data_IF_651575610788
#
_entry.id   IF_651575610788
#
_cell.length_a   1.000
_cell.length_b   1.000
_cell.length_c   1.000
_cell.angle_alpha   90.00
_cell.angle_beta   90.00
_cell.angle_gamma   90.00
#
_symmetry.space_group_name_H-M   'P 1'
#
loop_
_entity.id
_entity.type
_entity.pdbx_description
1 polymer ?
#
# COMPACT_ATOMS: atom_id res chain seq x y z
N UNK A 1 -7.53 -0.44 14.55
CA UNK A 1 -7.02 -1.42 13.44
C UNK A 1 -5.55 -1.45 13.07
N UNK A 2 -4.92 -2.50 12.87
CA UNK A 2 -3.49 -2.99 12.52
C UNK A 2 -3.19 -2.24 11.59
N UNK A 3 -2.42 -1.94 11.32
CA UNK A 3 -1.61 -1.45 9.72
C UNK A 3 -1.98 -2.16 8.56
N UNK A 4 -1.71 -3.32 9.01
CA UNK A 4 -1.87 -4.90 7.49
C UNK A 4 -3.32 -4.40 7.34
N UNK A 5 -4.42 -4.47 8.52
CA UNK A 5 -6.05 -4.24 7.91
C UNK A 5 -6.25 -3.66 7.16
N UNK A 6 -5.40 -2.24 7.27
CA UNK A 6 -5.85 -0.78 6.58
C UNK A 6 -5.11 -1.22 5.20
N UNK A 7 -3.64 -1.45 4.90
CA UNK A 7 -3.60 -1.73 3.68
C UNK A 7 -4.47 -2.77 3.31
N UNK A 8 -4.61 -3.74 3.55
CA UNK A 8 -5.59 -4.74 3.15
C UNK A 8 -7.19 -4.74 2.40
N UNK A 9 -7.51 -3.56 3.25
CA UNK A 9 -9.05 -2.81 3.46
C UNK A 9 -9.03 -1.97 1.56
N UNK A 10 -7.78 -0.99 1.45
CA UNK A 10 -7.68 -0.63 0.85
C UNK A 10 -7.53 -1.52 -0.70
N UNK A 11 -6.57 -2.25 -0.81
CA UNK A 11 -6.54 -3.43 -1.64
C UNK A 11 -7.67 -3.65 -2.24
N UNK A 12 -8.77 -4.35 -1.43
CA UNK A 12 -10.16 -5.18 -1.32
C UNK A 12 -10.69 -4.10 -2.16
N UNK A 13 -10.85 -2.83 -1.95
CA UNK A 13 -11.36 -1.46 -2.34
C UNK A 13 -11.13 -1.41 -3.71
N UNK A 14 -9.77 -1.38 -4.69
CA UNK A 14 -9.44 -1.58 -5.53
C UNK A 14 -9.87 -2.50 -6.53
N UNK A 15 -9.82 -3.89 -5.78
CA UNK A 15 -10.38 -5.02 -6.16
C UNK A 15 -11.65 -4.94 -7.01
N UNK A 16 -12.50 -4.23 -5.85
CA UNK A 16 -14.23 -3.63 -5.74
C UNK A 16 -14.49 -2.74 -7.09
N UNK A 17 -13.33 -2.50 -7.47
CA UNK A 17 -13.85 -0.84 -8.41
C UNK A 17 -13.47 0.45 -8.06
N UNK A 18 -13.77 0.75 -6.31
CA UNK A 18 -13.51 1.97 -5.76
C UNK A 18 -12.73 2.50 -5.57
N UNK A 19 -11.94 3.02 -6.78
CA UNK A 19 -10.55 3.70 -6.98
C UNK A 19 -10.54 4.63 -5.89
N UNK A 20 -11.41 5.47 -5.86
CA UNK A 20 -11.06 6.86 -5.19
C UNK A 20 -11.23 6.57 -3.83
N UNK A 21 -12.38 5.70 -3.18
CA UNK A 21 -12.13 5.36 -1.65
C UNK A 21 -10.97 4.34 -1.33
N UNK A 22 -10.50 3.63 -2.62
CA UNK A 22 -9.16 2.60 -2.00
C UNK A 22 -7.97 3.32 -2.56
N UNK A 23 -7.97 4.83 -3.10
CA UNK A 23 -7.39 5.16 -2.73
C UNK A 23 -6.99 6.41 -1.33
N UNK A 24 -8.54 6.70 -1.26
CA UNK A 24 -8.10 7.40 0.25
C UNK A 24 -7.85 6.64 1.48
N UNK A 25 -8.08 5.74 1.02
CA UNK A 25 -7.73 4.62 2.51
C UNK A 25 -6.26 4.12 2.37
N UNK A 26 -5.98 3.63 1.02
CA UNK A 26 -4.49 4.07 0.77
C UNK A 26 -3.82 4.99 1.95
N UNK A 27 -4.01 6.16 1.33
CA UNK A 27 -2.46 7.19 1.85
C UNK A 27 -3.12 7.09 3.46
N UNK A 28 -4.28 7.21 4.32
CA UNK A 28 -4.05 6.69 5.43
C UNK A 28 -3.59 5.43 5.79
N UNK A 29 -3.46 4.29 5.22
CA UNK A 29 -3.26 3.21 5.60
C UNK A 29 -1.19 3.63 5.26
N UNK A 30 -0.48 3.80 4.30
CA UNK A 30 0.46 4.60 3.95
C UNK A 30 1.34 4.98 4.92
N UNK A 31 0.35 6.38 5.59
CA UNK A 31 1.08 7.18 6.60
C UNK A 31 1.23 6.01 7.88
N UNK A 32 0.32 5.42 8.54
CA UNK A 32 0.84 4.40 9.45
C UNK A 32 1.65 3.31 9.26
N UNK A 33 1.90 2.99 7.63
CA UNK A 33 2.68 2.18 7.68
C UNK A 33 4.20 2.73 7.76
N UNK A 34 4.79 3.68 7.97
CA UNK A 34 5.91 4.74 7.30
C UNK A 34 6.09 4.56 8.84
N UNK A 35 5.75 4.28 9.87
CA UNK A 35 6.07 4.10 11.05
C UNK A 35 6.34 2.78 11.74
N UNK A 36 6.14 1.46 10.82
CA UNK A 36 6.40 0.07 11.57
C UNK A 36 7.30 -0.12 9.89
N UNK A 37 8.50 -0.76 11.02
CA UNK A 37 9.38 -1.34 10.23
C UNK A 37 9.39 -2.71 10.30
N UNK A 38 8.48 -3.56 9.51
CA UNK A 38 8.39 -5.04 8.95
C UNK A 38 8.15 -5.31 7.45
N UNK A 39 9.10 -6.38 7.01
CA UNK A 39 9.19 -7.44 6.22
C UNK A 39 7.51 -7.82 5.77
N UNK A 40 6.81 -7.95 6.50
CA UNK A 40 4.90 -8.05 6.44
C UNK A 40 4.61 -7.14 5.57
N UNK A 41 4.71 -5.83 6.57
CA UNK A 41 4.21 -4.60 5.31
C UNK A 41 5.08 -4.18 4.06
N UNK A 42 6.20 -4.40 3.61
CA UNK A 42 6.71 -4.76 2.41
C UNK A 42 5.76 -5.65 1.64
N UNK A 43 5.53 -6.80 2.08
CA UNK A 43 4.38 -8.04 1.34
C UNK A 43 3.45 -7.07 0.83
N UNK A 44 2.70 -6.75 2.11
CA UNK A 44 1.64 -6.16 1.70
C UNK A 44 1.19 -4.74 0.87
N UNK A 45 2.10 -3.86 0.82
CA UNK A 45 2.35 -2.73 0.04
C UNK A 45 2.51 -3.56 -1.36
N UNK A 46 3.25 -4.48 -1.92
CA UNK A 46 3.23 -5.23 -3.03
C UNK A 46 2.04 -5.33 -3.32
N UNK A 47 1.29 -6.31 -3.03
CA UNK A 47 -0.09 -6.82 -2.94
C UNK A 47 -1.29 -5.43 -3.62
N UNK A 48 -1.23 -4.04 -2.55
CA UNK A 48 -1.69 -2.97 -3.20
C UNK A 48 -1.63 -2.35 -4.35
N UNK A 49 -0.26 -2.51 -4.39
CA UNK A 49 0.71 -1.71 -5.68
C UNK A 49 0.01 -2.68 -6.82
N UNK A 50 -0.13 -3.92 -7.02
CA UNK A 50 -1.04 -4.99 -7.86
C UNK A 50 -2.46 -4.64 -8.08
N UNK A 51 -3.13 -4.22 -6.91
CA UNK A 51 -4.93 -4.03 -6.63
C UNK A 51 -4.60 -2.61 -7.46
N UNK A 52 -3.94 -1.98 -7.04
CA UNK A 52 -3.92 -0.36 -7.85
C UNK A 52 -3.48 -0.10 -9.27
N UNK A 53 -3.08 -1.24 -9.55
CA UNK A 53 -2.38 -0.80 -11.49
C UNK A 53 -3.12 -0.93 -12.28
N UNK A 54 -4.21 -1.33 -12.39
CA UNK A 54 -5.90 -0.89 -13.47
C UNK A 54 -5.71 0.62 -13.72
N UNK A 55 -5.66 1.22 -12.45
CA UNK A 55 -6.23 2.21 -11.85
C UNK A 55 -4.91 3.37 -12.89
N UNK A 56 -5.59 4.56 -13.65
CA UNK A 56 -4.83 5.28 -14.68
C UNK A 56 -4.97 7.23 -13.84
N UNK A 57 -5.30 7.11 -12.43
CA UNK A 57 -5.75 8.41 -12.13
C UNK A 57 -4.55 9.27 -10.84
N UNK A 58 -4.71 10.35 -11.44
CA UNK A 58 -3.48 10.78 -10.47
C UNK A 58 -3.49 10.38 -8.83
N UNK A 59 -4.48 10.10 -8.19
CA UNK A 59 -4.35 10.02 -6.72
C UNK A 59 -4.03 8.65 -6.78
N UNK A 60 -4.50 7.94 -7.88
CA UNK A 60 -3.89 6.12 -7.74
C UNK A 60 -2.45 6.37 -7.86
N UNK A 61 -2.04 7.24 -8.72
CA UNK A 61 -0.31 7.64 -8.65
C UNK A 61 0.50 8.06 -7.83
N UNK A 62 0.11 9.19 -7.19
CA UNK A 62 0.21 8.92 -5.96
C UNK A 62 0.50 8.30 -4.66
N UNK A 63 -0.35 7.47 -4.85
CA UNK A 63 -0.89 6.21 -3.79
C UNK A 63 0.50 5.02 -4.64
N UNK A 64 0.48 4.76 -6.07
CA UNK A 64 1.44 4.05 -6.17
C UNK A 64 2.89 3.90 -5.77
N UNK A 65 3.52 5.57 -6.45
CA UNK A 65 4.79 6.04 -5.77
C UNK A 65 4.87 6.26 -4.12
N UNK A 66 4.36 6.83 -3.31
CA UNK A 66 4.46 6.63 -1.86
C UNK A 66 4.50 4.75 -1.33
N UNK A 67 4.05 4.11 -2.33
CA UNK A 67 3.97 2.87 -1.75
C UNK A 67 5.44 1.99 -2.28
N UNK A 68 5.22 2.31 -3.60
CA UNK A 68 6.56 1.59 -3.60
C UNK A 68 8.18 2.50 -3.31
N UNK A 69 8.18 3.82 -2.39
CA UNK A 69 9.28 4.62 -1.52
C UNK A 69 9.02 3.09 -0.34
N UNK A 70 7.93 3.71 -0.04
CA UNK A 70 8.22 3.05 1.57
C UNK A 70 8.51 1.31 1.20
N UNK A 71 7.97 1.02 0.27
CA UNK A 71 8.42 -0.70 0.42
C UNK A 71 9.94 -0.79 0.03
N UNK A 72 10.17 0.44 -0.74
CA UNK A 72 11.91 0.19 -1.28
C UNK A 72 13.03 0.51 -0.04
N UNK A 73 12.49 1.52 0.98
CA UNK A 73 12.75 1.84 2.11
C UNK A 73 13.45 0.96 3.24
N UNK A 74 12.61 0.13 3.35
CA UNK A 74 12.74 -0.95 3.96
C UNK A 74 13.53 -2.50 3.15
N UNK A 75 14.67 -2.48 3.62
CA UNK A 75 15.52 -3.38 3.20
C UNK A 75 14.94 -5.17 3.96
N UNK A 76 14.86 -5.68 2.71
CA UNK A 76 14.46 -7.22 3.68
C UNK A 76 15.56 -7.60 3.97
N UNK A 77 16.80 -7.62 5.08
CA UNK A 77 17.49 -8.07 5.40
C UNK A 77 17.54 -9.52 5.85
N UNK A 78 17.01 -10.38 4.87
CA UNK A 78 16.88 -11.87 5.39
C UNK A 78 18.45 -11.81 5.58
N UNK A 79 18.99 -12.18 6.95
CA UNK A 79 20.12 -13.01 7.70
C UNK A 79 20.11 -14.16 6.98
N UNK A 80 21.03 -14.71 6.01
CA UNK A 80 21.70 -16.12 5.48
C UNK A 80 21.96 -16.96 6.83
#
# INVERSE_FOLDING_TARGET
MKVMDRIGLAAALFDEGEAERGAAAAHQALGDAARVDSTLVASRLNTLLDAARPYGTAVVDDVRTRARELAAARPTTIAA
#
